data_IF_340781276250
#
_entry.id   IF_340781276250
#
_cell.length_a   1.000
_cell.length_b   1.000
_cell.length_c   1.000
_cell.angle_alpha   90.00
_cell.angle_beta   90.00
_cell.angle_gamma   90.00
#
_symmetry.space_group_name_H-M   'P 1'
#
loop_
_entity.id
_entity.type
_entity.pdbx_description
1 polymer ?
#
# COMPACT_ATOMS: atom_id res chain seq x y z
N UNK A 1 -13.35 10.85 -7.34
CA UNK A 1 -12.57 9.54 -7.97
C UNK A 1 -12.90 8.62 -7.28
N UNK A 2 -13.41 7.43 -8.09
CA UNK A 2 -14.17 6.19 -7.39
C UNK A 2 -12.36 5.44 -7.98
N UNK A 3 -12.21 4.41 -7.09
CA UNK A 3 -10.93 2.81 -7.19
C UNK A 3 -11.52 1.91 -6.92
N UNK A 4 -11.94 1.24 -7.65
CA UNK A 4 -12.27 -0.47 -7.83
C UNK A 4 -11.02 -1.42 -6.98
N UNK A 5 -11.23 -2.40 -6.04
CA UNK A 5 -10.22 -3.31 -5.63
C UNK A 5 -10.39 -4.78 -6.22
N UNK A 6 -11.32 -4.98 -7.07
CA UNK A 6 -11.75 -5.92 -7.38
C UNK A 6 -11.42 -6.40 -8.60
N UNK A 7 -10.33 -6.26 -8.87
CA UNK A 7 -9.62 -6.56 -10.20
C UNK A 7 -8.59 -7.59 -9.37
N UNK A 8 -8.81 -9.03 -10.36
CA UNK A 8 -7.27 -9.97 -9.74
C UNK A 8 -6.08 -9.85 -10.00
N UNK A 9 -5.69 -8.88 -11.05
CA UNK A 9 -4.37 -8.26 -11.18
C UNK A 9 -3.66 -7.57 -10.33
N UNK A 10 -4.44 -7.27 -9.46
CA UNK A 10 -4.51 -6.58 -8.12
C UNK A 10 -3.92 -7.55 -7.48
N UNK A 11 -4.77 -8.37 -6.72
CA UNK A 11 -4.90 -9.42 -5.98
C UNK A 11 -3.39 -10.42 -6.31
N UNK A 12 -3.12 -10.68 -7.60
CA UNK A 12 -1.94 -11.62 -7.67
C UNK A 12 -0.37 -10.34 -7.49
N UNK A 13 -0.72 -9.38 -8.26
CA UNK A 13 0.43 -7.80 -7.75
C UNK A 13 0.96 -7.75 -5.72
N UNK A 14 -0.36 -7.61 -5.42
CA UNK A 14 -0.24 -7.49 -3.71
C UNK A 14 0.68 -8.86 -3.37
N UNK A 15 -0.08 -9.78 -3.95
CA UNK A 15 0.78 -11.14 -3.29
C UNK A 15 2.15 -11.11 -3.68
N UNK A 16 2.61 -10.72 -4.84
CA UNK A 16 4.05 -10.68 -5.39
C UNK A 16 5.07 -9.58 -4.29
N UNK A 17 3.95 -8.31 -4.27
CA UNK A 17 4.40 -7.51 -2.85
C UNK A 17 5.05 -8.21 -1.90
N UNK A 18 3.78 -8.68 -1.10
CA UNK A 18 3.93 -9.30 -0.25
C UNK A 18 5.24 -10.89 0.42
N UNK A 19 5.19 -11.27 -0.90
CA UNK A 19 6.36 -12.02 -1.16
C UNK A 19 7.82 -11.62 -0.74
N UNK A 20 8.12 -10.73 -1.82
CA UNK A 20 8.93 -9.93 -1.41
C UNK A 20 9.49 -9.05 -0.33
N UNK A 21 8.70 -8.35 0.39
CA UNK A 21 8.54 -8.07 1.66
C UNK A 21 8.77 -8.90 2.54
N UNK A 22 8.24 -10.22 2.58
CA UNK A 22 8.49 -11.16 3.65
C UNK A 22 9.63 -12.17 3.29
N UNK A 23 10.56 -12.21 2.28
CA UNK A 23 11.72 -12.39 1.40
C UNK A 23 12.95 -11.57 2.28
N UNK A 24 12.82 -10.44 2.82
CA UNK A 24 13.35 -9.38 3.35
C UNK A 24 13.14 -9.02 4.86
N UNK A 25 12.17 -10.63 5.49
CA UNK A 25 12.13 -10.57 6.99
C UNK A 25 10.87 -9.26 7.41
N UNK A 26 10.34 -8.43 6.71
CA UNK A 26 9.10 -7.66 6.75
C UNK A 26 7.83 -8.62 6.54
N UNK A 27 7.05 -7.99 7.88
CA UNK A 27 5.76 -8.64 7.22
C UNK A 27 4.83 -7.44 7.83
N UNK A 28 3.74 -7.46 6.46
CA UNK A 28 2.78 -6.84 5.81
C UNK A 28 1.87 -6.96 6.68
N UNK A 29 0.72 -6.11 7.46
CA UNK A 29 -0.43 -6.74 7.60
C UNK A 29 -1.72 -7.72 7.18
N UNK A 30 -2.76 -7.15 7.08
CA UNK A 30 -4.05 -8.47 6.52
C UNK A 30 -4.06 -8.17 4.99
N UNK A 31 -4.72 -9.46 4.79
CA UNK A 31 -4.61 -9.50 2.61
C UNK A 31 -5.21 -8.13 2.12
N UNK A 32 -6.06 -7.50 2.92
CA UNK A 32 -6.77 -6.33 2.16
C UNK A 32 -6.02 -5.33 2.40
N UNK A 33 -5.45 -5.07 3.19
CA UNK A 33 -4.33 -3.82 4.17
C UNK A 33 -3.60 -3.84 2.27
N UNK A 34 -3.08 -5.10 2.02
CA UNK A 34 -1.60 -5.03 0.88
C UNK A 34 -3.01 -4.93 -0.25
N UNK A 35 -3.44 -5.13 -0.59
CA UNK A 35 -4.53 -5.05 -1.58
C UNK A 35 -4.74 -4.08 -1.93
N UNK A 36 -5.23 -3.37 -0.77
CA UNK A 36 -5.59 -1.45 -0.89
C UNK A 36 -4.14 -1.22 -1.20
N UNK A 37 -3.22 -1.34 -0.62
CA UNK A 37 -2.14 -0.99 -0.48
C UNK A 37 -1.36 -0.41 -2.13
N UNK A 38 -1.33 -1.89 -3.06
CA UNK A 38 -1.19 -2.20 -4.50
C UNK A 38 -2.11 -1.49 -5.35
N UNK A 39 -3.38 -0.89 -5.01
CA UNK A 39 -4.33 -0.58 -5.75
C UNK A 39 -3.97 0.88 -5.60
N UNK A 40 -3.72 1.79 -4.45
CA UNK A 40 -3.06 2.68 -4.43
C UNK A 40 -2.10 3.29 -5.08
N UNK A 41 -1.00 1.95 -4.90
CA UNK A 41 0.08 2.04 -5.71
C UNK A 41 -0.15 2.63 -6.98
N UNK A 42 -0.46 1.43 -7.69
CA UNK A 42 -1.26 1.55 -9.44
C UNK A 42 -1.80 3.15 -9.74
N UNK A 43 -2.84 2.87 -9.46
CA UNK A 43 -3.75 4.24 -9.70
C UNK A 43 -3.28 5.85 -8.99
N UNK A 44 -1.82 5.37 -8.02
CA UNK A 44 -1.18 6.65 -7.53
C UNK A 44 -2.01 7.38 -6.23
N UNK A 45 -3.72 7.23 -5.90
CA UNK A 45 -4.00 8.49 -4.57
C UNK A 45 -3.37 7.70 -3.49
N UNK A 46 -2.80 8.94 -2.96
CA UNK A 46 -2.44 8.96 -1.50
C UNK A 46 -3.25 8.44 -0.76
N UNK A 47 -2.93 7.41 0.05
CA UNK A 47 -3.90 6.56 1.34
C UNK A 47 -4.01 7.58 2.81
N UNK A 48 -4.97 7.56 2.98
CA UNK A 48 -5.04 7.82 3.95
C UNK A 48 -5.44 6.49 5.20
N UNK A 49 -4.65 6.55 6.45
CA UNK A 49 -4.50 5.06 7.19
C UNK A 49 -4.05 6.00 8.57
N UNK A 50 -4.47 5.05 9.21
CA UNK A 50 -4.20 5.34 10.96
C UNK A 50 -4.09 3.95 11.40
N UNK A 51 -3.37 3.02 11.10
CA UNK A 51 -2.74 1.93 11.24
C UNK A 51 -1.36 1.40 10.25
N UNK A 52 -0.56 1.36 11.25
CA UNK A 52 1.11 1.10 11.09
C UNK A 52 1.31 0.38 9.98
N UNK A 53 0.57 -0.41 9.92
CA UNK A 53 0.96 -2.03 8.80
C UNK A 53 1.16 -1.55 7.50
N UNK A 54 0.86 0.12 7.18
CA UNK A 54 1.40 0.75 5.73
C UNK A 54 2.24 1.25 5.89
N UNK A 55 3.28 1.43 6.87
CA UNK A 55 4.36 2.12 6.66
C UNK A 55 5.67 0.97 6.32
N UNK A 56 5.59 -0.38 6.29
CA UNK A 56 6.83 -0.72 5.27
C UNK A 56 6.49 -0.87 3.87
N UNK A 57 4.69 -0.62 3.28
CA UNK A 57 4.53 -0.28 2.18
C UNK A 57 5.20 1.03 1.73
N UNK A 58 4.98 2.00 2.39
CA UNK A 58 5.71 3.61 2.06
C UNK A 58 6.92 3.14 2.18
N UNK A 59 7.98 3.01 2.61
CA UNK A 59 9.10 2.98 2.99
C UNK A 59 10.39 2.59 1.94
N UNK A 60 9.14 0.91 1.75
CA UNK A 60 9.74 -0.33 0.32
C UNK A 60 9.11 0.18 -0.70
N UNK A 61 7.97 0.22 -1.03
CA UNK A 61 7.09 0.07 -2.35
C UNK A 61 6.44 1.55 -2.58
N UNK A 62 6.73 2.59 -1.90
CA UNK A 62 6.26 3.31 -2.53
C UNK A 62 5.22 4.15 -2.68
N UNK A 63 4.30 3.77 -1.66
CA UNK A 63 2.97 4.00 -1.16
C UNK A 63 3.32 5.78 -0.75
N UNK A 64 2.46 6.45 -1.66
CA UNK A 64 2.19 7.94 -0.95
C UNK A 64 1.15 7.96 0.14
N UNK A 65 1.47 8.74 1.49
CA UNK A 65 0.78 8.91 2.44
C UNK A 65 -0.22 10.25 2.21
N UNK A 66 -1.04 10.06 2.66
CA UNK A 66 -1.97 11.08 3.00
C UNK A 66 -1.61 12.01 3.89
N UNK A 67 -1.11 11.55 5.22
CA UNK A 67 -0.73 12.24 6.22
C UNK A 67 0.96 13.83 6.16
N UNK A 68 1.09 13.36 4.93
CA UNK A 68 1.99 14.25 4.63
C UNK A 68 1.65 15.12 4.00
N UNK A 69 0.40 14.90 3.77
CA UNK A 69 -0.31 15.67 2.37
C UNK A 69 -0.87 17.07 3.22
N UNK A 70 -1.20 16.68 4.60
CA UNK A 70 -1.87 17.00 5.63
C UNK A 70 -0.75 18.44 6.54
N UNK A 71 0.36 17.78 6.69
CA UNK A 71 1.13 18.56 7.55
C UNK A 71 1.50 19.83 6.50
N UNK A 72 1.47 19.86 5.40
CA UNK A 72 2.61 21.32 4.52
C UNK A 72 3.71 20.75 4.70
N UNK A 73 4.19 19.89 4.83
CA UNK A 73 5.98 19.17 4.54
C UNK A 73 5.83 18.60 3.33
N UNK A 74 6.71 19.44 2.08
CA UNK A 74 7.15 18.85 0.64
C UNK A 74 8.71 18.83 1.01
#
# INVERSE_FOLDING_TARGET
MRIDINDWRVTDAAARNDRHLRSQGITVGKSIDKLIAKRCIIDRPPLLYSVRDFDPVIQHLGLRSAMDLASGVN
#
